data_IF_180176174646
#
_entry.id   IF_180176174646
#
_cell.length_a   1.000
_cell.length_b   1.000
_cell.length_c   1.000
_cell.angle_alpha   90.00
_cell.angle_beta   90.00
_cell.angle_gamma   90.00
#
_symmetry.space_group_name_H-M   'P 1'
#
loop_
_entity.id
_entity.type
_entity.pdbx_description
1 polymer ?
#
# COMPACT_ATOMS: atom_id res chain seq x y z
N UNK A 1 -8.98 -10.25 -11.14
CA UNK A 1 -9.39 -12.17 -11.98
C UNK A 1 -8.71 -13.50 -11.28
N UNK A 2 -10.13 -13.70 -11.62
CA UNK A 2 -10.09 -14.97 -10.97
C UNK A 2 -9.65 -16.12 -11.75
N UNK A 3 -8.50 -16.83 -11.06
CA UNK A 3 -7.46 -18.18 -12.22
C UNK A 3 -8.20 -19.29 -11.49
N UNK A 4 -8.80 -19.83 -12.65
CA UNK A 4 -8.41 -21.45 -12.19
C UNK A 4 -7.43 -22.15 -11.85
N UNK A 5 -7.16 -22.88 -10.84
CA UNK A 5 -5.89 -23.62 -10.12
C UNK A 5 -6.00 -25.19 -10.00
N UNK A 6 -4.73 -26.11 -10.84
CA UNK A 6 -4.74 -27.42 -10.52
C UNK A 6 -4.05 -27.10 -8.97
N UNK A 7 -4.55 -28.44 -7.93
CA UNK A 7 -4.18 -28.93 -6.93
C UNK A 7 -2.90 -29.10 -6.12
N UNK A 8 -2.03 -29.57 -7.46
CA UNK A 8 -0.74 -29.57 -6.80
C UNK A 8 -0.23 -28.18 -8.26
N UNK A 9 -0.62 -27.20 -8.46
CA UNK A 9 0.20 -25.56 -8.91
C UNK A 9 0.89 -25.47 -7.94
N UNK A 10 2.23 -24.90 -8.61
CA UNK A 10 3.47 -24.65 -7.62
C UNK A 10 2.98 -23.35 -6.90
N UNK A 11 2.13 -22.59 -6.94
CA UNK A 11 1.40 -21.51 -6.75
C UNK A 11 0.71 -21.52 -5.22
N UNK A 12 0.53 -23.18 -5.07
CA UNK A 12 -0.31 -23.69 -4.25
C UNK A 12 0.66 -23.96 -2.95
N UNK A 13 1.86 -25.03 -3.73
CA UNK A 13 2.96 -25.27 -3.10
C UNK A 13 4.13 -24.42 -2.32
N UNK A 14 4.30 -23.37 -3.11
CA UNK A 14 5.22 -22.38 -2.17
C UNK A 14 4.69 -21.14 -2.66
N UNK A 15 3.38 -20.75 -1.71
CA UNK A 15 2.15 -19.60 -1.79
C UNK A 15 3.79 -18.15 -1.77
N UNK A 16 4.59 -17.97 -0.75
CA UNK A 16 5.37 -17.07 -0.41
C UNK A 16 6.01 -16.51 -1.43
N UNK A 17 6.27 -17.66 -2.37
CA UNK A 17 7.18 -16.87 -4.09
C UNK A 17 6.60 -16.18 -5.36
N UNK A 18 5.65 -16.82 -4.59
CA UNK A 18 4.32 -15.85 -5.73
C UNK A 18 3.32 -14.82 -5.49
N UNK A 19 3.27 -14.83 -4.28
CA UNK A 19 2.14 -13.40 -3.64
C UNK A 19 1.17 -14.16 -3.48
N UNK A 20 1.41 -15.66 -3.31
CA UNK A 20 -0.42 -16.17 -2.78
C UNK A 20 -0.66 -16.00 -1.49
N UNK A 21 -1.68 -16.01 -0.62
CA UNK A 21 -1.94 -16.15 0.52
C UNK A 21 -2.09 -17.66 0.70
N UNK A 22 -1.26 -18.14 2.33
CA UNK A 22 -0.98 -19.40 2.46
C UNK A 22 -2.56 -19.68 3.19
N UNK A 23 -3.82 -18.60 3.74
CA UNK A 23 -4.54 -19.04 3.95
C UNK A 23 -5.72 -19.67 3.28
N UNK A 24 -6.27 -20.65 3.25
CA UNK A 24 -7.46 -20.72 1.78
C UNK A 24 -8.49 -20.58 2.63
N UNK A 25 -9.96 -20.44 1.34
CA UNK A 25 -11.04 -20.43 2.13
C UNK A 25 -11.49 -19.71 3.04
N UNK A 26 -10.72 -18.72 3.52
CA UNK A 26 -10.74 -17.43 4.34
C UNK A 26 -12.28 -16.83 3.97
N UNK A 27 -12.90 -16.86 4.47
CA UNK A 27 -14.62 -16.46 4.45
C UNK A 27 -14.76 -15.01 5.12
N UNK A 28 -15.55 -14.14 5.03
CA UNK A 28 -16.22 -12.76 5.99
C UNK A 28 -17.02 -13.35 6.62
N UNK A 29 -17.16 -13.02 8.23
CA UNK A 29 -18.24 -13.45 8.72
C UNK A 29 -19.56 -13.07 8.22
N UNK A 30 -19.88 -11.78 7.27
CA UNK A 30 -20.77 -11.45 6.80
C UNK A 30 -20.99 -11.97 5.37
N UNK A 31 -19.99 -13.20 5.13
CA UNK A 31 -20.59 -14.19 3.90
C UNK A 31 -21.01 -14.85 4.32
N UNK A 32 -21.91 -16.03 3.64
CA UNK A 32 -22.10 -17.40 3.55
C UNK A 32 -21.46 -18.84 4.50
N UNK A 33 -21.69 -18.54 5.46
CA UNK A 33 -20.46 -18.92 6.46
C UNK A 33 -21.09 -21.03 6.31
N UNK A 34 -21.64 -20.94 5.75
CA UNK A 34 -22.44 -22.63 5.88
C UNK A 34 -21.62 -23.06 4.16
N UNK A 35 -21.09 -22.77 3.81
CA UNK A 35 -20.34 -23.65 2.50
C UNK A 35 -19.28 -23.77 2.76
N UNK A 36 -18.80 -22.86 3.67
CA UNK A 36 -17.16 -23.09 4.17
C UNK A 36 -16.70 -24.80 4.43
N UNK A 37 -16.06 -25.35 3.85
CA UNK A 37 -15.64 -26.27 3.85
C UNK A 37 -14.04 -26.31 3.92
N UNK A 38 -13.35 -27.28 4.89
CA UNK A 38 -12.33 -27.46 5.01
C UNK A 38 -11.37 -28.34 4.13
N UNK A 39 -12.09 -28.42 3.07
CA UNK A 39 -11.25 -29.09 2.10
C UNK A 39 -11.33 -28.32 0.66
N UNK A 40 -9.83 -27.87 0.17
CA UNK A 40 -9.53 -27.39 -1.11
C UNK A 40 -9.59 -28.22 -2.49
N UNK A 41 -11.18 -27.80 -2.91
CA UNK A 41 -11.20 -28.48 -4.32
C UNK A 41 -11.50 -27.71 -5.31
N UNK A 42 -11.11 -28.04 -6.48
CA UNK A 42 -11.20 -26.88 -7.74
C UNK A 42 -10.60 -25.35 -7.32
N UNK A 43 -9.50 -25.21 -6.86
CA UNK A 43 -8.89 -24.06 -6.43
C UNK A 43 -9.23 -23.27 -7.63
N UNK A 44 -8.98 -21.78 -7.09
CA UNK A 44 -9.71 -20.62 -8.04
C UNK A 44 -8.85 -19.44 -7.03
N UNK A 45 -8.24 -18.94 -7.81
CA UNK A 45 -7.06 -17.71 -7.57
C UNK A 45 -7.58 -16.39 -7.65
N UNK A 46 -8.00 -15.45 -6.59
CA UNK A 46 -7.85 -13.81 -6.98
C UNK A 46 -6.30 -13.52 -7.29
N UNK A 47 -6.05 -13.14 -8.07
CA UNK A 47 -4.69 -12.85 -8.67
C UNK A 47 -4.54 -11.28 -8.20
N UNK A 48 -5.89 -10.89 -7.71
CA UNK A 48 -5.29 -9.25 -7.20
C UNK A 48 -4.95 -9.05 -5.71
N UNK A 49 -5.02 -10.31 -4.99
CA UNK A 49 -5.21 -10.46 -3.88
C UNK A 49 -4.07 -11.35 -3.01
N UNK A 50 -4.19 -12.69 -3.91
CA UNK A 50 -3.47 -13.72 -3.74
C UNK A 50 -4.60 -14.34 -3.33
N UNK A 51 -5.68 -14.69 -2.76
CA UNK A 51 -6.49 -15.26 -2.31
C UNK A 51 -6.98 -16.64 -3.10
N UNK A 52 -7.00 -17.95 -2.43
CA UNK A 52 -7.56 -19.45 -3.15
C UNK A 52 -8.49 -19.57 -2.31
N UNK A 53 -9.72 -19.92 -3.21
CA UNK A 53 -11.03 -20.16 -2.80
C UNK A 53 -11.03 -21.88 -3.75
N UNK A 54 -12.06 -22.80 -2.64
CA UNK A 54 -12.73 -23.69 -3.41
C UNK A 54 -13.49 -22.77 -4.15
N UNK A 55 -13.82 -23.49 -6.07
CA UNK A 55 -14.89 -22.95 -6.63
C UNK A 55 -16.53 -22.78 -6.00
N UNK A 56 -16.87 -23.82 -4.62
CA UNK A 56 -18.08 -23.74 -4.81
C UNK A 56 -18.08 -22.55 -3.16
N UNK A 57 -16.76 -22.38 -2.64
CA UNK A 57 -16.70 -21.08 -2.12
C UNK A 57 -16.79 -20.02 -2.97
N UNK A 58 -15.88 -20.01 -3.95
CA UNK A 58 -15.84 -18.77 -4.61
C UNK A 58 -17.51 -18.50 -5.41
N UNK A 59 -18.23 -19.06 -5.65
CA UNK A 59 -19.50 -19.64 -6.71
C UNK A 59 -20.92 -18.96 -5.46
N UNK A 60 -20.31 -19.50 -4.15
CA UNK A 60 -22.17 -19.61 -3.47
C UNK A 60 -21.40 -18.79 -1.86
N UNK A 61 -20.33 -18.83 -1.99
CA UNK A 61 -19.55 -18.49 -0.60
C UNK A 61 -20.06 -16.62 0.18
N UNK A 62 -19.67 -15.94 -0.93
CA UNK A 62 -19.50 -14.65 -1.08
C UNK A 62 -18.33 -14.30 -0.20
N UNK A 63 -17.03 -14.88 -0.53
CA UNK A 63 -15.84 -14.45 -0.24
C UNK A 63 -15.76 -13.48 0.87
N UNK A 64 -15.41 -12.19 0.15
CA UNK A 64 -15.40 -11.04 1.01
C UNK A 64 -16.45 -10.24 1.42
N UNK A 65 -17.44 -11.18 1.68
CA UNK A 65 -19.34 -10.54 2.40
C UNK A 65 -19.79 -9.20 1.70
N UNK A 66 -21.40 -10.16 2.14
CA UNK A 66 -22.06 -9.33 1.67
C UNK A 66 -21.71 -7.68 1.37
N UNK A 67 -21.56 -6.76 1.14
CA UNK A 67 -22.10 -5.16 1.03
C UNK A 67 -23.38 -4.74 2.19
N UNK A 68 -24.39 -5.32 1.43
CA UNK A 68 -25.51 -4.74 3.21
C UNK A 68 -25.34 -5.23 4.11
N UNK A 69 -24.99 -6.44 4.60
CA UNK A 69 -24.77 -7.03 5.18
C UNK A 69 -23.39 -6.25 6.61
N UNK A 70 -22.66 -5.64 5.88
CA UNK A 70 -21.29 -5.32 6.29
C UNK A 70 -21.82 -3.81 7.24
N UNK A 71 -20.77 -4.14 8.49
CA UNK A 71 -20.86 -2.22 8.75
C UNK A 71 -19.91 -1.81 8.69
N UNK A 72 -19.85 -0.30 8.28
CA UNK A 72 -18.70 0.47 7.66
C UNK A 72 -17.59 0.36 8.71
N UNK A 73 -16.35 0.02 8.29
CA UNK A 73 -14.83 -0.04 8.97
C UNK A 73 -13.69 1.41 8.51
N UNK A 74 -13.31 1.98 9.55
CA UNK A 74 -13.70 2.16 10.82
C UNK A 74 -15.16 2.66 11.25
N UNK A 75 -16.03 2.17 11.89
CA UNK A 75 -17.45 2.82 12.56
C UNK A 75 -16.84 4.19 13.71
N UNK A 76 -17.57 5.04 13.77
CA UNK A 76 -18.15 6.10 15.01
C UNK A 76 -17.29 7.23 14.30
N UNK A 77 -16.85 7.57 13.17
CA UNK A 77 -16.45 8.84 12.37
C UNK A 77 -18.07 9.81 12.54
N UNK A 78 -17.48 11.05 12.98
CA UNK A 78 -17.91 12.14 12.27
C UNK A 78 -17.98 12.44 10.74
N UNK A 79 -19.02 12.50 10.17
CA UNK A 79 -19.05 12.95 8.90
C UNK A 79 -20.22 12.57 7.63
N UNK A 80 -20.88 13.28 6.86
CA UNK A 80 -21.65 12.80 5.85
C UNK A 80 -21.13 11.87 5.14
N UNK A 81 -21.23 10.56 5.31
CA UNK A 81 -21.10 9.52 4.15
C UNK A 81 -21.60 9.16 2.95
N UNK A 82 -21.03 9.56 1.47
CA UNK A 82 -20.89 10.17 0.79
C UNK A 82 -21.27 8.78 -0.75
N UNK A 83 -20.50 7.79 -0.21
CA UNK A 83 -20.50 6.87 -1.33
C UNK A 83 -19.72 5.41 -0.22
N UNK A 84 -19.37 4.04 -0.40
CA UNK A 84 -18.81 3.47 -0.34
C UNK A 84 -17.27 3.06 -0.94
N UNK A 85 -16.23 2.38 -0.78
CA UNK A 85 -15.46 1.00 -1.58
C UNK A 85 -15.42 -0.12 -0.44
N UNK A 86 -15.00 -1.00 -1.62
CA UNK A 86 -15.25 -2.32 -1.09
C UNK A 86 -13.55 -2.94 -1.62
N UNK A 87 -13.15 -3.52 -0.19
CA UNK A 87 -11.82 -4.13 -0.05
C UNK A 87 -11.99 -5.43 0.29
N UNK A 88 -11.45 -6.84 0.21
CA UNK A 88 -11.51 -7.67 1.14
C UNK A 88 -12.21 -7.90 2.78
N UNK A 89 -13.22 -8.21 2.79
CA UNK A 89 -13.61 -8.11 4.36
C UNK A 89 -13.44 -6.91 4.60
N UNK A 90 -13.69 -5.90 3.63
CA UNK A 90 -14.05 -4.34 4.54
C UNK A 90 -15.30 -3.86 3.34
N UNK A 91 -16.14 -3.08 4.03
CA UNK A 91 -16.80 -1.89 3.58
C UNK A 91 -15.87 -0.24 4.21
N UNK A 92 -15.23 0.61 3.22
CA UNK A 92 -15.09 1.98 3.55
C UNK A 92 -15.72 2.78 3.31
N UNK A 93 -16.11 3.78 4.44
CA UNK A 93 -16.71 4.96 3.81
C UNK A 93 -16.23 5.56 3.31
N UNK A 94 -16.59 6.67 2.26
CA UNK A 94 -16.40 7.75 1.44
C UNK A 94 -16.87 8.99 2.12
N UNK A 95 -16.37 9.75 2.80
CA UNK A 95 -17.06 11.00 3.00
C UNK A 95 -16.84 12.28 2.31
N UNK A 96 -17.38 12.91 2.12
CA UNK A 96 -17.79 14.26 1.94
C UNK A 96 -17.25 15.45 3.16
N UNK A 97 -16.02 16.22 2.09
CA UNK A 97 -15.08 16.98 3.10
C UNK A 97 -15.16 18.88 2.20
N UNK A 98 -15.42 19.11 2.81
CA UNK A 98 -15.88 20.55 2.64
C UNK A 98 -14.98 21.60 2.62
N UNK A 99 -14.17 21.58 3.98
CA UNK A 99 -12.89 22.50 4.24
C UNK A 99 -11.86 21.70 4.68
N UNK A 100 -10.91 22.38 4.99
CA UNK A 100 -9.56 21.83 5.74
C UNK A 100 -9.92 21.31 7.40
N UNK A 101 -10.76 22.05 7.92
CA UNK A 101 -11.46 22.06 9.21
C UNK A 101 -12.09 20.65 9.59
N UNK A 102 -13.17 20.42 8.34
CA UNK A 102 -13.36 19.24 8.46
C UNK A 102 -12.66 17.77 8.05
N UNK A 103 -11.56 18.36 7.54
CA UNK A 103 -10.30 17.13 6.91
C UNK A 103 -9.83 16.74 8.13
N UNK A 104 -9.30 17.71 8.92
CA UNK A 104 -8.95 17.73 10.33
C UNK A 104 -9.24 16.93 11.31
N UNK A 105 -10.98 17.00 11.57
CA UNK A 105 -11.47 16.45 12.47
C UNK A 105 -11.43 15.53 12.11
N UNK A 106 -11.91 14.54 11.15
CA UNK A 106 -12.18 13.41 10.73
C UNK A 106 -10.71 12.33 10.50
N UNK A 107 -9.54 13.15 10.25
CA UNK A 107 -8.66 12.62 10.40
C UNK A 107 -7.84 12.23 11.94
N UNK A 108 -8.61 12.91 12.87
CA UNK A 108 -8.30 13.21 14.17
C UNK A 108 -8.94 11.89 14.63
N UNK A 109 -10.35 11.76 14.27
CA UNK A 109 -11.07 11.04 14.29
C UNK A 109 -10.28 9.13 14.00
N UNK A 110 -9.70 9.40 13.06
CA UNK A 110 -9.37 8.23 12.46
C UNK A 110 -8.39 8.09 13.38
N UNK A 111 -7.13 8.83 13.99
CA UNK A 111 -6.39 8.82 14.97
C UNK A 111 -6.88 8.34 16.18
N UNK A 112 -7.91 8.86 16.37
CA UNK A 112 -8.46 8.46 18.03
C UNK A 112 -9.00 6.97 18.09
N UNK A 113 -9.93 6.71 16.97
CA UNK A 113 -10.23 5.05 16.89
C UNK A 113 -9.12 3.82 16.40
N UNK A 114 -8.35 4.22 16.54
CA UNK A 114 -7.53 3.36 16.16
C UNK A 114 -5.85 3.68 16.74
N UNK A 115 -5.88 3.41 17.81
CA UNK A 115 -4.59 3.55 18.57
C UNK A 115 -3.69 2.86 18.25
N UNK A 116 -3.79 1.85 18.01
CA UNK A 116 -2.94 0.58 17.69
C UNK A 116 -2.07 0.72 16.16
N UNK A 117 -2.76 1.39 15.53
CA UNK A 117 -2.32 1.62 14.02
C UNK A 117 -1.42 3.01 13.80
N UNK A 118 -1.00 2.72 13.32
CA UNK A 118 0.24 4.43 12.34
C UNK A 118 -1.27 4.74 11.33
N UNK A 119 -1.72 5.98 11.48
CA UNK A 119 -2.65 6.24 10.27
C UNK A 119 -1.96 7.14 9.44
N UNK A 120 -1.66 6.68 8.25
CA UNK A 120 -1.37 7.56 6.55
C UNK A 120 -1.51 7.87 6.02
N UNK A 121 -1.67 8.95 5.09
CA UNK A 121 -2.33 9.40 4.02
C UNK A 121 -1.40 9.42 2.71
N UNK A 122 -2.60 9.41 1.68
CA UNK A 122 -2.53 9.75 0.53
C UNK A 122 -3.09 10.45 -0.14
N UNK A 123 -2.73 11.13 -0.98
CA UNK A 123 -3.35 11.99 -2.00
C UNK A 123 -3.49 11.61 -3.54
N UNK A 124 -4.45 11.44 -4.01
CA UNK A 124 -4.43 11.33 -5.23
C UNK A 124 -5.99 12.25 -6.24
N UNK A 125 -5.13 12.88 -7.45
CA UNK A 125 -6.14 13.77 -8.23
C UNK A 125 -7.20 12.92 -8.65
N UNK A 126 -7.56 11.14 -9.07
CA UNK A 126 -7.90 10.14 -9.22
C UNK A 126 -8.46 9.24 -8.57
N UNK A 127 -8.94 8.52 -8.67
CA UNK A 127 -9.56 6.87 -8.16
C UNK A 127 -9.00 6.23 -9.25
N UNK A 128 -8.37 5.22 -9.06
CA UNK A 128 -7.66 4.21 -9.66
C UNK A 128 -8.66 3.05 -9.47
N UNK A 129 -9.85 2.60 -10.21
CA UNK A 129 -10.70 0.99 -9.99
C UNK A 129 -9.73 -0.25 -10.18
N UNK A 130 -10.37 -1.41 -9.61
CA UNK A 130 -10.06 -2.78 -10.60
C UNK A 130 -11.13 -2.88 -11.49
N UNK A 131 -10.47 -3.45 -12.24
CA UNK A 131 -11.84 -3.65 -13.48
C UNK A 131 -12.28 -5.30 -13.39
N UNK A 132 -12.57 -5.61 -12.83
CA UNK A 132 -13.79 -6.41 -11.90
C UNK A 132 -14.85 -6.54 -13.09
N UNK A 133 -15.03 -7.86 -13.80
CA UNK A 133 -16.42 -7.42 -13.85
C UNK A 133 -17.75 -7.74 -12.84
N UNK A 134 -18.89 -7.57 -13.52
CA UNK A 134 -20.19 -7.29 -12.47
C UNK A 134 -20.71 -8.96 -11.81
N UNK A 135 -20.05 -9.92 -12.56
CA UNK A 135 -19.83 -11.17 -11.97
C UNK A 135 -18.85 -11.15 -11.17
N UNK A 136 -17.52 -11.42 -11.00
CA UNK A 136 -17.00 -11.27 -9.62
C UNK A 136 -17.29 -10.72 -8.82
N UNK A 137 -17.21 -9.02 -8.84
CA UNK A 137 -18.08 -8.35 -8.52
C UNK A 137 -19.08 -8.86 -7.53
N UNK A 138 -20.28 -9.39 -7.58
CA UNK A 138 -20.93 -10.54 -7.05
C UNK A 138 -21.14 -11.40 -6.26
N UNK A 139 -19.77 -12.64 -7.01
CA UNK A 139 -19.54 -13.28 -6.62
C UNK A 139 -18.62 -13.64 -4.77
N UNK A 140 -17.94 -12.28 -5.55
CA UNK A 140 -16.79 -12.15 -4.40
C UNK A 140 -17.54 -11.02 -3.21
N UNK A 141 -18.50 -9.85 -3.14
CA UNK A 141 -18.82 -9.10 -2.28
C UNK A 141 -20.35 -8.71 -2.46
N UNK A 142 -21.46 -9.78 -3.46
CA UNK A 142 -22.73 -9.63 -3.11
C UNK A 142 -23.22 -8.53 -3.78
N UNK A 143 -22.64 -7.63 -4.18
CA UNK A 143 -23.08 -6.59 -4.52
C UNK A 143 -22.10 -6.11 -5.89
N UNK A 144 -23.05 -5.03 -6.47
CA UNK A 144 -22.16 -4.49 -7.88
C UNK A 144 -21.78 -3.26 -7.95
N UNK A 145 -22.44 -2.31 -7.03
CA UNK A 145 -22.81 -1.09 -6.59
C UNK A 145 -21.42 -0.82 -5.96
N UNK A 146 -20.45 -1.10 -6.08
CA UNK A 146 -19.00 -0.56 -5.33
C UNK A 146 -17.51 -0.17 -5.95
N UNK A 147 -17.11 0.46 -5.83
CA UNK A 147 -15.55 1.01 -6.32
C UNK A 147 -14.31 -0.63 -5.91
N UNK A 148 -13.99 -0.84 -6.41
CA UNK A 148 -12.58 -1.41 -5.68
C UNK A 148 -11.54 -0.70 -6.04
N UNK A 149 -10.46 0.06 -5.14
CA UNK A 149 -9.79 0.76 -5.06
C UNK A 149 -8.39 0.17 -5.44
N UNK A 150 -7.86 0.01 -6.56
CA UNK A 150 -6.30 -0.03 -7.07
C UNK A 150 -5.27 0.23 -6.80
N UNK A 151 -4.78 -0.61 -5.43
CA UNK A 151 -3.47 0.59 -4.87
C UNK A 151 -2.58 -0.57 -5.72
N UNK A 152 -2.77 -1.20 -6.40
CA UNK A 152 -1.23 -1.80 -7.21
C UNK A 152 -0.48 -1.23 -7.04
N UNK A 153 0.91 -1.61 -6.46
CA UNK A 153 2.42 -0.55 -6.28
C UNK A 153 2.45 -0.53 -8.04
N UNK A 154 3.56 0.83 -8.43
CA UNK A 154 3.90 0.81 -10.17
C UNK A 154 4.42 -0.19 -10.86
N UNK A 155 5.55 -0.43 -9.70
CA UNK A 155 6.31 -2.25 -9.99
C UNK A 155 5.38 -3.06 -10.72
N UNK A 156 4.43 -3.54 -9.93
CA UNK A 156 3.50 -4.78 -10.46
C UNK A 156 2.79 -4.32 -11.27
N UNK A 157 1.81 -3.01 -11.34
CA UNK A 157 1.64 -2.72 -12.75
C UNK A 157 2.21 -2.60 -14.12
N UNK A 158 3.31 -2.81 -14.18
CA UNK A 158 4.14 -2.52 -14.97
C UNK A 158 4.58 -4.38 -15.86
N UNK A 159 4.40 -5.13 -14.52
CA UNK A 159 4.86 -6.96 -14.65
C UNK A 159 6.25 -7.02 -14.37
N UNK A 160 6.62 -5.98 -13.73
CA UNK A 160 7.86 -6.31 -12.73
C UNK A 160 8.18 -7.28 -11.80
N UNK A 161 9.33 -8.61 -11.34
CA UNK A 161 8.97 -8.97 -10.67
C UNK A 161 9.82 -8.76 -9.53
N UNK A 162 9.24 -9.07 -7.99
CA UNK A 162 9.86 -8.39 -7.02
C UNK A 162 10.83 -8.53 -6.55
N UNK A 163 11.71 -9.95 -7.05
CA UNK A 163 12.93 -10.20 -6.79
C UNK A 163 13.84 -8.95 -7.49
N UNK A 164 13.34 -9.05 -8.94
CA UNK A 164 14.20 -8.05 -9.89
C UNK A 164 14.27 -6.69 -9.37
N UNK A 165 13.04 -5.95 -8.66
CA UNK A 165 12.78 -4.66 -8.35
C UNK A 165 13.62 -4.70 -6.93
N UNK A 166 13.85 -5.46 -5.89
CA UNK A 166 14.36 -5.87 -4.71
C UNK A 166 15.64 -5.60 -5.20
N UNK A 167 16.15 -6.46 -5.84
CA UNK A 167 18.15 -6.44 -6.52
C UNK A 167 18.34 -5.15 -7.33
N UNK A 168 17.36 -4.97 -7.78
CA UNK A 168 17.90 -3.81 -8.30
C UNK A 168 17.77 -2.05 -7.45
N UNK A 169 17.05 -1.64 -6.66
CA UNK A 169 16.90 -1.04 -5.60
C UNK A 169 17.78 -0.88 -4.71
N UNK A 170 18.32 -2.48 -4.31
CA UNK A 170 19.71 -2.48 -3.49
C UNK A 170 20.42 -2.29 -4.01
N UNK A 171 20.92 -2.38 -5.55
CA UNK A 171 22.43 -2.14 -6.11
C UNK A 171 22.04 -0.82 -6.24
N UNK A 172 20.86 0.11 -6.38
CA UNK A 172 20.98 1.87 -6.67
C UNK A 172 21.33 2.32 -5.97
N UNK A 173 20.75 1.94 -4.02
CA UNK A 173 20.75 2.66 -3.03
C UNK A 173 22.47 2.38 -2.91
N UNK A 174 23.04 1.19 -2.99
CA UNK A 174 24.45 1.16 -2.57
C UNK A 174 25.44 2.26 -3.83
N UNK A 175 25.15 2.03 -4.91
CA UNK A 175 25.52 3.36 -5.58
C UNK A 175 25.45 4.97 -5.26
N UNK A 176 24.11 5.47 -4.96
CA UNK A 176 24.05 6.27 -4.55
C UNK A 176 24.18 6.57 -2.73
N UNK A 177 24.46 5.88 -2.01
CA UNK A 177 25.24 5.97 -0.79
C UNK A 177 26.73 6.21 -1.25
N UNK A 178 27.27 5.35 -1.67
CA UNK A 178 28.85 5.64 -2.28
C UNK A 178 28.61 7.08 -3.02
N UNK A 179 27.88 7.43 -3.95
CA UNK A 179 28.57 8.55 -4.22
C UNK A 179 28.12 9.83 -3.59
N UNK A 180 27.37 10.20 -3.10
CA UNK A 180 26.69 10.76 -1.49
C UNK A 180 28.58 10.75 -0.90
N UNK A 181 28.51 9.34 -0.38
CA UNK A 181 30.04 9.55 0.86
C UNK A 181 30.93 10.61 0.11
N UNK A 182 31.01 10.23 -1.41
CA UNK A 182 32.41 10.88 -2.05
C UNK A 182 32.33 12.58 -1.67
N UNK A 183 31.37 12.64 -2.07
CA UNK A 183 31.00 14.03 -1.93
C UNK A 183 30.73 14.86 -0.65
N UNK A 184 30.08 14.03 0.34
CA UNK A 184 30.08 14.62 1.83
C UNK A 184 31.64 14.27 2.63
N UNK A 185 32.80 14.05 1.91
CA UNK A 185 33.58 14.07 2.67
C UNK A 185 34.57 15.21 2.42
N UNK A 186 33.92 16.14 1.54
CA UNK A 186 34.58 17.62 1.34
C UNK A 186 33.96 18.35 2.16
N UNK A 187 32.33 18.06 1.83
CA UNK A 187 31.37 18.89 2.64
C UNK A 187 31.49 19.10 4.05
N UNK A 188 31.89 17.61 4.47
CA UNK A 188 31.16 17.44 6.44
C UNK A 188 32.57 18.22 7.17
N UNK A 189 32.62 18.15 8.21
CA UNK A 189 33.43 18.44 9.09
C UNK A 189 33.87 16.57 9.50
N UNK A 190 35.49 16.47 9.92
CA UNK A 190 35.79 15.06 10.24
C UNK A 190 34.94 14.24 11.18
N UNK A 191 34.69 15.12 12.28
CA UNK A 191 33.40 13.89 12.95
C UNK A 191 32.14 13.56 12.59
N UNK A 192 31.16 14.68 11.41
CA UNK A 192 30.56 14.87 10.97
C UNK A 192 30.45 13.26 10.02
N UNK A 193 31.69 13.35 9.02
CA UNK A 193 31.97 12.45 8.09
C UNK A 193 31.65 11.19 8.74
N UNK A 194 32.83 10.92 9.71
CA UNK A 194 32.52 9.73 10.69
C UNK A 194 31.07 9.17 11.10
N UNK A 195 29.96 9.85 11.79
CA UNK A 195 28.72 9.61 11.80
C UNK A 195 28.48 9.11 10.88
N UNK A 196 28.09 10.05 9.95
CA UNK A 196 27.45 9.61 8.24
C UNK A 196 28.16 8.49 7.61
N UNK A 197 29.11 7.87 7.75
CA UNK A 197 29.82 6.68 7.50
C UNK A 197 29.41 5.30 8.30
N UNK A 198 29.54 5.95 9.84
CA UNK A 198 28.89 5.07 10.53
C UNK A 198 27.31 4.79 10.32
N UNK A 199 26.70 5.19 10.70
CA UNK A 199 24.98 5.38 9.84
C UNK A 199 25.05 4.75 8.42
N UNK A 200 25.79 4.82 7.64
CA UNK A 200 25.29 4.36 6.20
C UNK A 200 25.75 3.03 6.45
N UNK A 201 27.06 2.56 6.73
CA UNK A 201 27.15 1.14 7.55
C UNK A 201 26.27 0.43 7.96
N UNK A 202 25.86 1.49 9.20
CA UNK A 202 24.61 0.75 10.05
C UNK A 202 23.63 0.62 8.85
N UNK A 203 23.23 0.71 8.10
CA UNK A 203 21.69 1.31 7.14
C UNK A 203 22.39 -0.20 6.08
N UNK A 204 23.38 -0.26 5.72
CA UNK A 204 23.64 -1.30 4.54
C UNK A 204 23.85 -2.18 4.83
N UNK A 205 24.45 -2.99 5.77
CA UNK A 205 24.28 -4.00 6.69
C UNK A 205 23.13 -4.63 7.50
N UNK A 206 22.17 -3.77 7.22
CA UNK A 206 21.05 -3.55 8.23
C UNK A 206 19.80 -4.27 7.43
N UNK A 207 18.71 -4.93 7.66
CA UNK A 207 17.98 -5.39 7.04
C UNK A 207 16.57 -3.94 6.55
N UNK A 208 16.89 -3.03 7.05
CA UNK A 208 15.74 -1.71 6.63
C UNK A 208 16.93 -1.31 5.07
N UNK A 209 17.73 -2.25 4.69
CA UNK A 209 18.59 -1.43 3.68
C UNK A 209 17.46 -1.45 2.08
N UNK A 210 17.32 -2.78 2.04
CA UNK A 210 16.02 -3.47 0.94
C UNK A 210 15.16 -2.07 0.63
N UNK A 211 14.51 -2.12 1.86
CA UNK A 211 12.90 -0.99 1.93
C UNK A 211 13.57 -0.01 2.04
N UNK A 212 14.38 0.57 2.39
CA UNK A 212 15.03 2.21 2.26
C UNK A 212 15.43 2.33 0.56
N UNK A 213 15.84 1.28 -0.08
CA UNK A 213 15.90 1.94 -1.86
C UNK A 213 14.41 1.47 -2.26
N UNK A 214 14.18 0.79 -1.77
CA UNK A 214 12.26 1.12 -2.46
C UNK A 214 11.74 2.15 -2.02
N UNK A 215 11.61 2.52 -0.79
CA UNK A 215 11.25 3.73 0.00
C UNK A 215 11.72 4.97 -0.93
N UNK A 216 12.83 5.21 -1.45
CA UNK A 216 13.62 5.99 -2.17
C UNK A 216 13.01 6.10 -3.88
N UNK A 217 12.75 4.90 -4.77
CA UNK A 217 12.30 4.85 -5.37
C UNK A 217 10.69 5.12 -5.86
N UNK A 218 10.08 4.65 -4.78
CA UNK A 218 8.26 5.02 -4.52
C UNK A 218 8.21 6.88 -4.12
N UNK A 219 8.43 7.15 -3.73
CA UNK A 219 8.70 8.37 -3.23
C UNK A 219 9.57 9.08 -4.68
N UNK A 220 10.29 8.62 -5.32
CA UNK A 220 10.37 9.53 -6.37
C UNK A 220 9.59 9.15 -7.98
N UNK A 221 8.96 8.15 -7.75
CA UNK A 221 7.66 7.72 -8.30
C UNK A 221 8.36 6.62 -9.74
N UNK A 222 9.42 6.19 -9.34
CA UNK A 222 10.30 4.63 -9.40
C UNK A 222 9.00 3.67 -9.40
N UNK A 223 9.66 2.64 -10.39
CA UNK A 223 8.87 1.30 -10.44
C UNK A 223 9.37 0.71 -8.78
N UNK A 224 8.17 0.09 -7.89
CA UNK A 224 8.66 0.12 -6.51
C UNK A 224 7.56 -0.98 -6.65
N UNK A 225 7.48 -1.57 -4.98
CA UNK A 225 6.65 -2.11 -4.41
C UNK A 225 5.49 -1.98 -3.50
N UNK A 226 5.66 -0.48 -3.56
CA UNK A 226 4.91 -0.17 -1.83
C UNK A 226 3.88 1.25 -2.73
N UNK A 227 3.07 1.94 -1.63
CA UNK A 227 2.40 3.11 -1.87
C UNK A 227 3.19 4.10 -1.23
N UNK A 228 2.99 5.31 -1.98
CA UNK A 228 3.91 6.26 -1.48
C UNK A 228 2.77 6.70 0.05
N UNK A 229 3.21 7.02 0.97
CA UNK A 229 2.52 7.36 2.49
C UNK A 229 3.02 8.42 3.22
N UNK A 230 2.24 9.49 3.85
CA UNK A 230 2.69 10.41 4.65
C UNK A 230 1.74 10.65 5.81
N UNK A 231 2.86 10.75 6.91
CA UNK A 231 1.53 11.35 8.05
C UNK A 231 1.28 12.87 8.46
N UNK A 232 1.89 13.44 7.20
CA UNK A 232 1.13 14.92 7.11
C UNK A 232 0.24 14.89 5.84
N UNK A 233 -0.91 15.14 6.50
CA UNK A 233 -2.45 15.91 5.75
C UNK A 233 -1.44 17.13 4.55
N UNK A 234 -1.32 17.92 5.20
CA UNK A 234 -0.92 18.72 4.27
C UNK A 234 -0.27 18.03 2.94
N UNK A 235 0.65 17.34 2.89
CA UNK A 235 1.60 16.57 1.85
C UNK A 235 0.72 15.95 0.85
N UNK A 236 -0.37 15.36 1.83
CA UNK A 236 -1.26 14.26 1.09
C UNK A 236 -2.40 15.27 0.23
N UNK A 237 -3.20 16.42 0.89
CA UNK A 237 -4.02 17.04 0.22
C UNK A 237 -2.75 17.52 -0.78
N UNK A 238 -1.99 18.14 -0.78
CA UNK A 238 -1.04 18.85 -1.87
C UNK A 238 -1.31 17.95 -3.31
N UNK A 239 -1.34 16.77 -2.93
CA UNK A 239 -0.96 15.46 -3.86
C UNK A 239 -2.18 15.33 -4.67
N UNK A 240 -3.73 15.58 -4.09
CA UNK A 240 -4.61 15.54 -3.87
C UNK A 240 -5.53 16.58 -5.05
N UNK A 241 -4.67 17.84 -4.64
CA UNK A 241 -5.22 18.85 -5.39
C UNK A 241 -3.95 19.42 -6.25
N UNK A 242 -3.20 18.56 -6.82
CA UNK A 242 -2.03 19.39 -7.72
C UNK A 242 -1.81 18.26 -8.93
N UNK A 243 -1.37 18.58 -10.17
CA UNK A 243 -0.77 17.24 -10.84
C UNK A 243 0.54 17.83 -11.05
N UNK A 244 1.71 17.01 -11.33
CA UNK A 244 2.68 17.00 -11.63
C UNK A 244 3.11 16.55 -13.46
N UNK A 245 3.15 17.79 -13.88
CA UNK A 245 3.74 17.18 -15.60
C UNK A 245 5.32 17.04 -15.76
N UNK A 246 5.55 16.48 -16.26
CA UNK A 246 7.15 16.34 -16.82
C UNK A 246 7.27 17.10 -18.37
N UNK A 247 8.06 18.41 -18.58
CA UNK A 247 7.67 18.44 -19.98
C UNK A 247 8.93 18.21 -20.31
N UNK A 248 9.14 18.60 -21.59
CA UNK A 248 10.02 18.10 -22.54
C UNK A 248 11.60 18.06 -22.23
N UNK A 249 11.72 18.61 -21.28
CA UNK A 249 13.01 18.74 -20.99
C UNK A 249 13.46 18.77 -19.34
N UNK A 250 12.12 17.67 -19.26
CA UNK A 250 12.75 16.90 -17.82
C UNK A 250 12.08 17.76 -16.45
N UNK A 251 11.79 19.29 -16.64
CA UNK A 251 11.24 20.02 -15.99
C UNK A 251 9.86 19.76 -14.90
N UNK A 252 9.58 19.36 -13.62
CA UNK A 252 8.37 19.09 -13.19
C UNK A 252 7.77 20.46 -13.20
N UNK A 253 6.08 20.92 -13.66
CA UNK A 253 5.44 21.35 -14.02
C UNK A 253 4.41 20.95 -12.86
N UNK A 254 4.04 21.86 -11.89
CA UNK A 254 2.89 21.47 -10.96
C UNK A 254 1.99 22.64 -11.11
N UNK A 255 0.74 22.36 -11.62
CA UNK A 255 -0.62 22.93 -11.57
C UNK A 255 -1.93 22.31 -10.79
N UNK A 256 -2.66 23.68 -10.51
CA UNK A 256 -3.80 22.86 -9.48
C UNK A 256 -4.79 22.40 -10.23
N UNK A 257 -5.35 21.03 -9.74
CA UNK A 257 -6.50 20.11 -10.48
C UNK A 257 -7.47 21.63 -10.11
N UNK A 258 -8.29 21.64 -11.49
CA UNK A 258 -9.57 22.80 -11.55
C UNK A 258 -10.92 21.77 -11.00
N UNK A 259 -11.40 21.09 -10.72
CA UNK A 259 -12.40 20.01 -10.19
C UNK A 259 -11.31 19.03 -9.59
N UNK A 260 -11.79 19.34 -8.08
CA UNK A 260 -11.87 18.08 -7.41
C UNK A 260 -12.37 17.24 -6.59
N UNK A 261 -13.62 16.83 -7.52
CA UNK A 261 -14.92 15.93 -7.65
C UNK A 261 -13.70 14.68 -7.58
N UNK A 262 -13.35 14.08 -8.46
CA UNK A 262 -12.23 13.35 -8.69
C UNK A 262 -11.51 12.59 -7.46
N UNK A 263 -10.73 13.83 -7.37
CA UNK A 263 -9.68 14.07 -5.53
C UNK A 263 -10.52 12.68 -4.91
N UNK A 264 -9.07 12.34 -4.19
CA UNK A 264 -9.37 11.57 -2.85
C UNK A 264 -8.36 11.43 -2.03
N UNK A 265 -8.44 11.30 -0.98
CA UNK A 265 -7.36 11.35 0.43
C UNK A 265 -7.72 9.95 0.70
N UNK A 266 -6.72 9.22 0.95
CA UNK A 266 -6.90 7.73 1.07
C UNK A 266 -6.20 8.06 2.77
N UNK A 267 -6.79 7.41 3.66
CA UNK A 267 -6.40 6.77 5.32
C UNK A 267 -6.24 5.03 4.98
N UNK A 268 -4.65 5.22 5.55
CA UNK A 268 -4.34 3.83 5.71
C UNK A 268 -4.46 3.31 7.24
N UNK A 269 -4.89 2.34 7.73
CA UNK A 269 -4.58 2.16 9.25
C UNK A 269 -3.23 1.41 9.01
N UNK A 270 -1.95 1.49 9.29
CA UNK A 270 -0.93 0.84 8.81
C UNK A 270 -0.57 0.01 10.35
N UNK A 271 -0.21 -1.30 10.42
CA UNK A 271 0.19 -1.55 11.63
C UNK A 271 1.56 -1.42 12.09
N UNK A 272 2.10 -0.96 13.02
CA UNK A 272 3.25 -0.33 13.49
C UNK A 272 4.61 -0.67 13.42
N UNK A 273 4.15 -1.59 13.18
CA UNK A 273 6.16 -2.85 12.78
C UNK A 273 5.87 -3.08 11.63
N UNK A 274 4.79 -3.01 10.61
CA UNK A 274 4.97 -2.86 9.18
C UNK A 274 5.47 -1.42 8.07
N UNK A 275 5.48 -0.68 8.98
CA UNK A 275 5.87 0.50 8.24
C UNK A 275 6.83 1.18 9.38
N UNK A 276 7.54 2.55 9.01
CA UNK A 276 8.87 3.06 9.26
C UNK A 276 8.75 4.67 8.80
N UNK A 277 9.31 5.69 10.08
CA UNK A 277 9.45 6.92 8.98
C UNK A 277 10.61 7.10 7.97
N UNK A 278 11.04 7.56 7.11
CA UNK A 278 12.54 7.79 6.37
C UNK A 278 13.15 8.02 7.45
N UNK A 279 12.82 9.40 8.11
CA UNK A 279 14.21 9.84 9.10
C UNK A 279 14.56 8.57 10.20
N UNK A 280 14.31 7.35 10.16
CA UNK A 280 14.48 6.42 10.80
C UNK A 280 15.76 5.52 10.23
N UNK A 281 15.88 5.39 9.14
CA UNK A 281 16.43 4.98 8.26
C UNK A 281 17.44 5.66 7.88
N UNK A 282 17.02 7.17 7.24
CA UNK A 282 18.04 8.43 7.05
C UNK A 282 19.42 8.46 7.98
N UNK A 283 20.87 8.07 6.84
CA UNK A 283 22.02 8.27 7.34
C UNK A 283 21.84 10.07 8.36
N UNK A 284 22.79 9.91 9.29
CA UNK A 284 23.24 11.03 9.76
C UNK A 284 23.68 11.79 8.71
N UNK A 285 23.56 13.21 9.16
CA UNK A 285 23.88 14.08 7.97
C UNK A 285 23.77 13.88 6.43
N UNK A 286 22.83 12.69 6.31
CA UNK A 286 22.59 12.43 4.97
C UNK A 286 21.88 14.24 4.10
N UNK A 287 22.43 14.36 3.00
CA UNK A 287 21.75 15.72 2.03
C UNK A 287 20.23 15.33 2.38
N UNK A 288 19.20 16.75 2.49
CA UNK A 288 17.55 16.81 2.47
C UNK A 288 17.12 16.02 0.68
N UNK A 289 16.61 15.60 1.01
CA UNK A 289 15.77 14.88 -0.62
C UNK A 289 13.87 15.02 -0.11
N UNK A 290 13.65 14.75 -1.43
CA UNK A 290 11.78 14.56 -1.68
C UNK A 290 11.57 13.78 -0.59
N UNK A 291 11.87 12.74 0.12
CA UNK A 291 11.28 12.00 0.93
C UNK A 291 11.40 13.01 2.76
N UNK A 292 12.55 13.62 3.00
CA UNK A 292 12.32 14.57 3.52
C UNK A 292 10.87 15.84 3.64
N UNK A 293 10.99 16.01 2.75
CA UNK A 293 9.96 17.22 2.55
C UNK A 293 8.61 16.71 2.69
N UNK A 294 8.51 15.23 2.36
CA UNK A 294 6.90 14.77 2.08
C UNK A 294 6.72 14.09 3.76
N UNK A 295 8.21 14.27 4.93
CA UNK A 295 7.87 13.96 6.12
C UNK A 295 7.68 11.97 5.71
N UNK A 296 8.48 11.23 4.43
CA UNK A 296 7.84 10.09 3.84
C UNK A 296 7.75 8.62 4.94
N UNK A 297 6.71 8.06 4.38
CA UNK A 297 7.18 6.77 5.43
C UNK A 297 7.00 5.52 4.54
N UNK A 298 8.10 4.89 4.42
CA UNK A 298 8.86 3.63 3.96
C UNK A 298 7.68 2.65 4.74
N UNK A 299 7.06 1.26 4.08
CA UNK A 299 6.76 0.40 4.18
C UNK A 299 7.59 -0.73 3.76
N UNK A 300 7.57 -2.13 3.72
CA UNK A 300 7.64 -3.04 3.23
C UNK A 300 6.46 -3.16 3.21
N UNK A 301 5.64 -3.86 1.65
CA UNK A 301 4.22 -4.91 1.55
C UNK A 301 5.40 -6.31 1.64
N UNK A 302 5.96 -6.62 2.41
CA UNK A 302 6.58 -7.82 2.35
C UNK A 302 5.64 -8.74 2.05
N UNK A 303 6.14 -9.49 0.85
CA UNK A 303 5.65 -11.58 1.30
C UNK A 303 6.49 -11.67 1.88
N UNK A 304 6.47 -11.96 3.54
CA UNK A 304 7.37 -12.38 4.09
C UNK A 304 8.35 -13.85 3.85
N UNK A 305 9.38 -13.62 3.22
CA UNK A 305 10.45 -15.01 2.96
C UNK A 305 10.52 -15.36 4.76
N UNK A 306 9.90 -16.25 5.03
CA UNK A 306 10.47 -18.09 5.61
C UNK A 306 10.36 -17.82 7.27
N UNK A 307 9.80 -16.89 7.83
CA UNK A 307 9.22 -16.98 9.21
C UNK A 307 8.25 -15.65 9.63
N UNK A 308 7.23 -16.15 9.61
CA UNK A 308 5.77 -15.15 10.17
C UNK A 308 4.88 -13.99 8.90
N UNK A 309 4.04 -15.07 8.43
CA UNK A 309 2.92 -14.30 8.02
C UNK A 309 2.28 -13.07 7.52
N UNK A 310 2.04 -12.29 6.59
CA UNK A 310 1.26 -11.36 5.75
C UNK A 310 2.12 -9.76 5.32
N UNK A 311 2.21 -9.45 4.42
CA UNK A 311 2.26 -7.43 4.64
C UNK A 311 1.52 -6.65 3.50
N UNK A 312 0.84 -7.06 2.21
CA UNK A 312 0.05 -6.06 1.47
C UNK A 312 -1.30 -5.89 2.29
N UNK A 313 -2.03 -7.24 2.88
CA UNK A 313 -3.34 -6.94 2.90
C UNK A 313 -3.39 -6.32 4.87
N UNK A 314 -2.04 -6.02 5.38
CA UNK A 314 -2.16 -5.71 6.78
C UNK A 314 -2.57 -4.22 6.44
N UNK A 315 -2.61 -3.33 5.88
CA UNK A 315 -3.25 -1.79 5.89
C UNK A 315 -4.57 -1.88 5.83
N UNK A 316 -4.81 -3.29 5.48
CA UNK A 316 -6.56 -3.37 5.12
C UNK A 316 -6.93 -4.31 5.79
N UNK A 317 -6.32 -4.88 7.39
CA UNK A 317 -6.68 -5.91 7.71
C UNK A 317 -7.13 -5.36 9.59
#
# INVERSE_FOLDING_TARGET
MIASLDVKDKLLKYPGLYNVYPIRNEVSQFGNLDIAANTLKSPVLDEQYGRVFSENVYKFGVPYGKSSSMPFYPCGFSGEIVGEMRVPYRRVPVFRVRDISELNNLFADVKKYSPQYEILARGQTSTYSLSRSDEEKHLLFGSIDHVEPSFLASGIRKGYSELFLNCLWESQARILLHDISVDMKDELTSEEFVRFSESTNRLQSGPRFIPFGLGLAQHYGLPSIGLDLTDNLQVALWFASNSIDIDASGRAICKPVQDLGSSRLFFFRCPKNAVYSHEVVKPDCFPECRPDHQNAWFGGFYPVSTDGFKTANSFLS
#
